data_IF_729732075830
#
_entry.id   IF_729732075830
#
_cell.length_a   1.000
_cell.length_b   1.000
_cell.length_c   1.000
_cell.angle_alpha   90.00
_cell.angle_beta   90.00
_cell.angle_gamma   90.00
#
_symmetry.space_group_name_H-M   'P 1'
#
loop_
_entity.id
_entity.type
_entity.pdbx_description
1 polymer ?
#
# COMPACT_ATOMS: atom_id res chain seq x y z
N UNK A 1 11.90 2.58 -6.02
CA UNK A 1 10.91 1.33 -5.99
C UNK A 1 11.45 0.18 -7.19
N UNK A 2 11.71 -0.48 -7.24
CA UNK A 2 11.25 -1.97 -8.33
C UNK A 2 10.59 -2.94 -7.96
N UNK A 3 9.66 -2.59 -8.74
CA UNK A 3 8.06 -3.33 -8.44
C UNK A 3 8.74 -5.34 -8.80
N UNK A 4 9.57 -5.65 -10.17
CA UNK A 4 9.83 -6.53 -10.31
C UNK A 4 10.51 -7.47 -8.96
N UNK A 5 11.45 -6.79 -8.38
CA UNK A 5 12.00 -7.55 -7.33
C UNK A 5 11.43 -7.31 -6.08
N UNK A 6 10.54 -6.37 -5.86
CA UNK A 6 9.54 -5.81 -4.40
C UNK A 6 10.72 -5.06 -3.45
N UNK A 7 11.85 -4.40 -3.91
CA UNK A 7 12.73 -4.07 -2.97
C UNK A 7 12.89 -1.98 -3.41
N UNK A 8 13.39 -2.03 -3.05
CA UNK A 8 14.03 -0.40 -3.25
C UNK A 8 15.27 -0.27 -4.50
N UNK A 9 15.07 0.89 -5.45
CA UNK A 9 15.65 0.75 -6.42
C UNK A 9 17.51 1.07 -6.11
N UNK A 10 18.15 0.14 -7.09
CA UNK A 10 19.60 0.94 -7.29
C UNK A 10 20.00 2.70 -6.68
N UNK A 11 18.99 3.03 -7.03
CA UNK A 11 19.48 4.48 -6.40
C UNK A 11 19.10 4.51 -5.13
N UNK A 12 18.67 4.13 -4.00
CA UNK A 12 18.25 3.87 -3.11
C UNK A 12 19.36 3.93 -2.34
N UNK A 13 20.20 2.82 -2.95
CA UNK A 13 21.47 1.91 -2.23
C UNK A 13 22.93 3.29 -3.17
N UNK A 14 22.87 3.17 -3.93
CA UNK A 14 23.75 4.24 -4.64
C UNK A 14 24.19 5.42 -3.22
N UNK A 15 22.65 5.93 -3.34
CA UNK A 15 22.72 7.15 -2.49
C UNK A 15 22.83 6.71 -0.85
N UNK A 16 23.18 5.61 -0.10
CA UNK A 16 23.25 4.98 1.22
C UNK A 16 21.80 5.93 1.81
N UNK A 17 20.21 5.55 1.57
CA UNK A 17 19.66 6.02 2.14
C UNK A 17 19.02 4.97 2.44
N UNK A 18 19.25 3.66 2.17
CA UNK A 18 18.59 2.37 2.55
C UNK A 18 18.05 2.56 4.04
N UNK A 19 19.26 3.14 4.81
CA UNK A 19 19.49 2.84 6.41
C UNK A 19 18.20 4.36 7.12
N UNK A 20 17.71 5.11 6.14
CA UNK A 20 16.50 6.20 6.03
C UNK A 20 15.20 5.14 6.23
N UNK A 21 15.25 4.17 5.55
CA UNK A 21 14.04 3.44 5.35
C UNK A 21 13.46 2.29 6.01
N UNK A 22 12.22 2.69 6.68
CA UNK A 22 11.58 1.11 7.23
C UNK A 22 11.92 -0.14 6.82
N UNK A 23 11.97 -1.16 7.63
CA UNK A 23 11.73 -2.15 7.19
C UNK A 23 10.01 -2.27 6.16
N UNK A 24 10.28 -2.81 5.26
CA UNK A 24 9.07 -3.07 3.83
C UNK A 24 8.27 -4.35 4.62
N UNK A 25 6.55 -4.19 4.81
CA UNK A 25 5.74 -5.09 5.54
C UNK A 25 4.48 -4.59 4.06
N UNK A 26 3.98 -5.81 4.16
CA UNK A 26 2.76 -5.93 3.31
C UNK A 26 1.66 -5.43 4.12
N UNK A 27 1.07 -4.47 3.28
CA UNK A 27 -0.01 -3.50 4.06
C UNK A 27 -1.37 -4.39 4.95
N UNK A 28 -1.66 -5.27 4.15
CA UNK A 28 -2.44 -6.31 5.59
C UNK A 28 -2.13 -7.25 7.27
N UNK A 29 -0.35 -6.47 7.05
CA UNK A 29 0.29 -6.89 8.64
C UNK A 29 -0.14 -5.57 9.49
N UNK A 30 -0.91 -6.68 10.79
CA UNK A 30 -0.90 -6.12 12.26
C UNK A 30 0.34 -5.82 12.60
N UNK A 31 0.30 -4.30 12.94
CA UNK A 31 1.59 -3.79 13.17
C UNK A 31 1.26 -4.08 14.82
N UNK A 32 0.55 -4.22 15.58
CA UNK A 32 0.22 -3.70 16.73
C UNK A 32 -1.21 -2.76 17.49
N UNK A 33 -1.65 -2.49 18.39
CA UNK A 33 -2.57 -1.94 18.94
C UNK A 33 -2.52 -0.45 18.68
N UNK A 34 -3.14 0.20 18.77
CA UNK A 34 -3.36 1.80 19.05
C UNK A 34 -2.21 2.03 19.88
N UNK A 35 -1.81 2.92 19.79
CA UNK A 35 -1.16 3.04 20.64
C UNK A 35 -2.06 4.00 22.23
N UNK A 36 -1.79 3.46 23.95
CA UNK A 36 -2.50 3.89 24.77
C UNK A 36 -3.07 5.20 25.07
N UNK A 37 -1.68 6.00 24.63
CA UNK A 37 -2.17 8.03 24.49
C UNK A 37 -2.97 8.02 23.38
N UNK A 38 -3.49 7.35 22.07
CA UNK A 38 -4.35 7.72 21.38
C UNK A 38 -5.46 7.20 21.31
N UNK A 39 -5.66 6.07 22.24
CA UNK A 39 -6.93 5.34 22.73
C UNK A 39 -7.83 6.12 23.38
N UNK A 40 -6.78 6.58 24.28
CA UNK A 40 -7.55 7.78 25.77
C UNK A 40 -7.87 8.92 25.05
N UNK A 41 -7.29 9.50 24.11
CA UNK A 41 -7.68 10.36 23.53
C UNK A 41 -8.75 10.44 22.38
N UNK A 42 -9.11 9.37 21.87
CA UNK A 42 -10.48 9.06 20.48
C UNK A 42 -11.22 8.19 21.36
N UNK A 43 -11.23 7.26 22.23
CA UNK A 43 -11.99 6.90 22.80
C UNK A 43 -12.26 5.17 22.38
N UNK A 44 -11.23 4.90 21.55
CA UNK A 44 -11.06 4.00 20.38
C UNK A 44 -10.50 2.98 22.06
N UNK A 45 -11.20 1.44 21.70
CA UNK A 45 -10.98 0.11 22.46
C UNK A 45 -8.94 -0.03 22.26
N UNK A 46 -8.54 -0.03 23.70
CA UNK A 46 -6.97 0.10 24.04
C UNK A 46 -6.44 -1.59 22.50
N UNK A 47 -7.09 -2.30 21.99
CA UNK A 47 -6.91 -3.39 21.89
C UNK A 47 -7.23 -3.00 19.83
N UNK A 48 -7.74 -2.14 19.71
CA UNK A 48 -7.86 -1.31 18.24
C UNK A 48 -6.64 -1.85 17.09
N UNK A 49 -6.60 -2.83 16.14
CA UNK A 49 -5.49 -3.19 15.48
C UNK A 49 -5.13 -2.15 14.61
N UNK A 50 -3.95 -1.31 14.27
CA UNK A 50 -3.08 -0.90 13.44
C UNK A 50 -2.84 -2.02 12.48
N UNK A 51 -2.88 -0.97 11.28
CA UNK A 51 -2.20 -2.17 10.08
C UNK A 51 -1.27 -1.84 9.43
N UNK A 52 -0.56 -1.78 8.43
CA UNK A 52 0.77 -1.29 8.19
C UNK A 52 0.40 -0.10 7.05
N UNK A 53 -1.15 -0.25 6.86
CA UNK A 53 -1.70 0.42 5.47
C UNK A 53 -1.33 0.60 4.48
N UNK A 54 -2.37 1.30 3.00
CA UNK A 54 -1.68 1.42 2.21
C UNK A 54 -1.46 2.76 1.25
N UNK A 55 -1.71 2.73 0.48
CA UNK A 55 -1.64 4.09 -0.79
C UNK A 55 -3.21 4.35 -1.18
N UNK A 56 -3.33 5.34 -1.07
CA UNK A 56 -4.70 5.58 -1.68
C UNK A 56 -5.50 5.11 -2.63
N UNK A 57 -5.05 5.10 -3.70
CA UNK A 57 -5.01 4.46 -4.95
C UNK A 57 -5.30 3.03 -5.22
N UNK A 58 -4.24 2.86 -4.24
CA UNK A 58 -4.64 1.50 -4.07
C UNK A 58 -5.78 0.62 -3.25
N UNK A 59 -6.58 1.73 -2.33
CA UNK A 59 -7.21 1.67 -1.48
C UNK A 59 -8.62 1.60 -2.66
N UNK A 60 -8.51 2.34 -3.28
CA UNK A 60 -9.85 2.22 -4.54
C UNK A 60 -9.78 1.17 -5.07
N UNK A 61 -8.45 1.10 -5.29
CA UNK A 61 -8.39 -0.55 -6.28
C UNK A 61 -8.83 -1.54 -5.73
N UNK A 62 -8.56 -1.77 -4.27
CA UNK A 62 -9.01 -3.36 -3.22
C UNK A 62 -10.30 -3.66 -3.23
N UNK A 63 -11.45 -3.26 -3.22
CA UNK A 63 -12.78 -3.90 -4.03
C UNK A 63 -12.44 -4.45 -4.97
N UNK A 64 -12.21 -3.77 -6.18
CA UNK A 64 -12.09 -4.66 -7.72
C UNK A 64 -11.03 -5.78 -7.24
N UNK A 65 -10.03 -5.55 -6.78
CA UNK A 65 -9.52 -6.99 -6.68
C UNK A 65 -9.64 -8.14 -6.09
N UNK A 66 -11.37 -7.45 -5.33
CA UNK A 66 -11.86 -8.80 -4.41
C UNK A 66 -12.64 -9.30 -5.10
N UNK A 67 -13.24 -8.59 -5.57
CA UNK A 67 -14.38 -8.85 -6.91
C UNK A 67 -14.16 -8.89 -8.11
N UNK A 68 -13.63 -8.76 -8.69
CA UNK A 68 -13.52 -9.16 -10.48
C UNK A 68 -12.50 -10.01 -10.56
N UNK A 69 -12.36 -10.56 -11.37
CA UNK A 69 -11.36 -11.55 -12.10
C UNK A 69 -10.75 -10.63 -13.06
N UNK A 70 -9.54 -11.42 -13.12
CA UNK A 70 -8.03 -10.44 -14.74
C UNK A 70 -8.43 -11.41 -15.45
N UNK A 71 -8.27 -10.40 -16.59
CA UNK A 71 -7.67 -9.56 -16.53
C UNK A 71 -8.63 -8.10 -16.46
N UNK A 72 -8.70 -7.15 -16.12
CA UNK A 72 -9.79 -6.12 -15.63
C UNK A 72 -8.47 -4.99 -15.93
N UNK A 73 -9.69 -3.27 -16.14
CA UNK A 73 -8.73 -2.15 -16.04
C UNK A 73 -9.89 -1.46 -15.14
N UNK A 74 -9.72 -0.77 -13.32
CA UNK A 74 -9.92 0.58 -13.15
C UNK A 74 -9.81 1.52 -14.00
N UNK A 75 -10.77 2.42 -14.54
CA UNK A 75 -10.20 3.82 -14.97
C UNK A 75 -10.85 5.22 -13.94
N UNK A 76 -10.45 5.43 -13.21
CA UNK A 76 -10.40 6.62 -11.79
C UNK A 76 -10.52 7.72 -12.51
N UNK A 77 -11.69 8.30 -12.53
CA UNK A 77 -11.88 9.37 -13.15
C UNK A 77 -12.70 10.67 -12.44
N UNK A 78 -11.65 11.84 -12.37
CA UNK A 78 -12.17 13.52 -11.75
C UNK A 78 -11.44 14.29 -12.07
N UNK A 79 -10.21 15.11 -11.53
CA UNK A 79 -9.54 15.81 -11.87
C UNK A 79 -8.41 15.07 -13.13
N UNK A 80 -8.32 14.45 -12.45
CA UNK A 80 -7.03 13.53 -13.55
C UNK A 80 -8.05 11.88 -13.68
N UNK A 81 -7.22 11.69 -15.05
CA UNK A 81 -8.04 10.16 -15.37
C UNK A 81 -6.88 8.97 -15.39
N UNK A 82 -6.89 8.50 -14.39
CA UNK A 82 -5.96 7.36 -13.79
C UNK A 82 -6.22 6.07 -14.69
N UNK A 83 -5.59 5.06 -15.45
CA UNK A 83 -5.91 4.20 -15.81
C UNK A 83 -4.98 2.61 -14.92
N UNK A 84 -5.44 1.82 -14.06
CA UNK A 84 -5.12 0.94 -13.16
C UNK A 84 -5.45 -0.44 -14.50
N UNK A 85 -4.54 -1.22 -15.08
CA UNK A 85 -4.58 -2.41 -15.24
C UNK A 85 -4.06 -3.41 -14.15
N UNK A 86 -4.94 -4.21 -14.29
CA UNK A 86 -4.51 -5.37 -13.16
C UNK A 86 -4.56 -6.50 -14.35
N UNK A 87 -3.80 -7.50 -14.19
CA UNK A 87 -3.13 -8.64 -14.95
C UNK A 87 -2.77 -8.47 -16.62
N UNK A 88 -2.69 -6.93 -16.60
CA UNK A 88 -2.03 -6.86 -17.51
C UNK A 88 -0.77 -7.50 -18.36
N UNK A 89 -0.55 -7.72 -19.72
CA UNK A 89 0.68 -8.26 -20.33
C UNK A 89 2.06 -7.42 -19.95
N UNK A 90 2.69 -8.38 -19.26
CA UNK A 90 4.39 -7.62 -18.81
C UNK A 90 4.67 -6.67 -20.22
N UNK A 91 4.96 -5.60 -19.71
CA UNK A 91 6.09 -4.98 -20.67
C UNK A 91 7.35 -4.83 -20.82
N UNK A 92 7.79 -5.70 -22.01
CA UNK A 92 9.19 -5.77 -22.21
C UNK A 92 9.92 -4.55 -22.23
#
# INVERSE_FOLDING_TARGET
WNPWTSDYSSLVDKMGWRRLMAPVRPAKDRLGPILPALARLTGLDPQTPVYCGLHDSNASLLPHLVSEQPPFSVVSTGTWVVSMAVGGRKVE
#
